data_IF_158202033501
#
_entry.id   IF_158202033501
#
_cell.length_a   1.000
_cell.length_b   1.000
_cell.length_c   1.000
_cell.angle_alpha   90.00
_cell.angle_beta   90.00
_cell.angle_gamma   90.00
#
_symmetry.space_group_name_H-M   'P 1'
#
loop_
_entity.id
_entity.type
_entity.pdbx_description
1 polymer ?
#
# COMPACT_ATOMS: atom_id res chain seq x y z
N UNK A 1 -10.71 20.23 14.96
CA UNK A 1 -10.31 20.03 14.12
C UNK A 1 -11.49 19.74 13.11
N UNK A 2 -11.35 20.31 12.10
CA UNK A 2 -13.39 20.15 11.05
C UNK A 2 -12.95 19.06 9.73
N UNK A 3 -13.33 17.76 10.26
CA UNK A 3 -13.88 17.08 9.06
C UNK A 3 -12.65 16.54 7.93
N UNK A 4 -13.21 16.39 6.64
CA UNK A 4 -12.33 14.90 5.94
C UNK A 4 -11.04 15.37 4.99
N UNK A 5 -10.72 14.66 5.38
CA UNK A 5 -9.22 14.72 4.52
C UNK A 5 -9.25 14.45 3.20
N UNK A 6 -8.77 15.42 2.16
CA UNK A 6 -9.25 15.49 0.43
C UNK A 6 -7.84 14.33 0.34
N UNK A 7 -7.97 13.72 -0.45
CA UNK A 7 -7.06 12.53 -0.89
C UNK A 7 -6.31 13.57 -1.90
N UNK A 8 -6.30 14.79 -2.65
CA UNK A 8 -4.98 15.46 -3.07
C UNK A 8 -3.68 15.76 -2.05
N UNK A 9 -4.20 15.68 -0.72
CA UNK A 9 -2.77 15.67 0.80
C UNK A 9 -2.44 14.03 0.60
N UNK A 10 -2.93 13.12 -0.17
CA UNK A 10 -2.52 12.14 0.56
C UNK A 10 -1.56 11.49 -0.64
N UNK A 11 -0.12 11.24 -0.13
CA UNK A 11 1.15 10.45 -1.03
C UNK A 11 1.59 9.51 -0.25
N UNK A 12 2.46 8.55 -0.98
CA UNK A 12 3.13 7.74 -0.61
C UNK A 12 4.63 7.93 -0.54
N UNK A 13 5.65 7.85 0.77
CA UNK A 13 6.99 8.03 0.56
C UNK A 13 7.53 6.31 0.90
N UNK A 14 8.59 7.09 0.30
CA UNK A 14 9.57 5.55 0.40
C UNK A 14 10.84 6.26 1.71
N UNK A 15 11.57 5.83 2.17
CA UNK A 15 12.60 6.13 2.98
C UNK A 15 12.41 7.78 3.51
N UNK A 16 11.35 8.51 3.79
CA UNK A 16 11.02 9.86 4.28
C UNK A 16 11.26 10.73 2.86
N UNK A 17 10.99 10.07 1.73
CA UNK A 17 11.35 10.67 0.40
C UNK A 17 9.58 10.63 -0.36
N UNK A 18 8.97 11.82 -0.61
CA UNK A 18 7.92 11.10 -1.82
C UNK A 18 7.95 10.59 -2.85
N UNK A 19 7.37 9.61 -3.49
CA UNK A 19 6.82 9.71 -5.15
C UNK A 19 6.43 10.37 -5.35
N UNK A 20 7.43 10.97 -6.76
CA UNK A 20 6.63 11.41 -7.49
C UNK A 20 4.99 11.45 -8.34
N UNK A 21 4.50 12.27 -8.29
CA UNK A 21 2.87 11.82 -9.62
C UNK A 21 2.38 10.82 -9.07
N UNK A 22 2.21 10.54 -7.74
CA UNK A 22 1.24 9.43 -7.04
C UNK A 22 -0.15 9.78 -7.72
N UNK A 23 -1.11 9.56 -8.03
CA UNK A 23 -2.46 9.35 -8.49
C UNK A 23 -3.34 8.80 -7.73
N UNK A 24 -3.09 7.58 -6.89
CA UNK A 24 -3.75 7.14 -5.65
C UNK A 24 -3.06 6.27 -5.62
N UNK A 25 -3.49 5.66 -3.65
CA UNK A 25 -2.95 4.36 -3.29
C UNK A 25 -4.41 4.10 -2.40
N UNK A 26 -4.21 2.56 -2.40
CA UNK A 26 -5.62 2.14 -1.40
C UNK A 26 -4.91 0.93 -0.82
N UNK A 27 -4.65 0.86 0.71
CA UNK A 27 -4.75 -0.52 1.47
C UNK A 27 -5.82 -1.21 2.07
N UNK A 28 -6.16 -2.14 1.79
CA UNK A 28 -7.13 -3.30 2.29
C UNK A 28 -6.08 -4.14 3.61
N UNK A 29 -7.49 -3.81 4.66
CA UNK A 29 -6.43 -4.99 5.72
C UNK A 29 -7.47 -6.14 6.27
N UNK A 30 -7.50 -7.18 5.73
CA UNK A 30 -8.23 -8.31 5.91
C UNK A 30 -7.97 -9.47 7.28
N UNK A 31 -8.95 -9.98 8.13
CA UNK A 31 -8.57 -10.62 9.39
C UNK A 31 -9.65 -12.17 8.45
N UNK A 32 -8.45 -13.05 8.46
CA UNK A 32 -9.08 -14.24 8.46
C UNK A 32 -10.58 -14.94 10.01
N UNK A 33 -11.47 -15.43 9.57
CA UNK A 33 -12.41 -15.83 10.27
C UNK A 33 -12.48 -17.45 10.15
N UNK A 34 -12.61 -18.27 11.06
CA UNK A 34 -12.97 -19.48 11.31
C UNK A 34 -14.39 -19.63 11.82
N UNK A 35 -15.45 -19.94 11.33
CA UNK A 35 -16.82 -20.05 11.92
C UNK A 35 -17.04 -21.19 13.34
N UNK A 36 -16.70 -20.87 14.29
CA UNK A 36 -17.00 -22.31 15.35
C UNK A 36 -18.40 -22.52 15.55
N UNK A 37 -19.76 -21.96 14.98
CA UNK A 37 -21.06 -22.20 15.07
C UNK A 37 -21.37 -23.85 15.84
N UNK A 38 -21.67 -24.40 17.11
CA UNK A 38 -22.32 -25.25 17.65
C UNK A 38 -23.74 -25.39 17.61
N UNK A 39 -24.63 -26.87 17.62
CA UNK A 39 -25.79 -27.34 17.21
C UNK A 39 -26.57 -27.03 18.28
N UNK A 40 -27.18 -26.12 17.90
CA UNK A 40 -28.28 -25.23 19.09
C UNK A 40 -28.14 -23.79 18.87
N UNK A 41 -27.53 -23.69 18.55
CA UNK A 41 -26.80 -21.83 18.20
C UNK A 41 -27.89 -21.26 17.26
N UNK A 42 -28.49 -20.15 16.91
CA UNK A 42 -29.37 -19.30 16.59
C UNK A 42 -28.72 -18.41 15.93
N UNK A 43 -27.47 -18.36 15.94
CA UNK A 43 -26.43 -17.06 15.55
C UNK A 43 -24.91 -17.91 14.89
N UNK A 44 -24.53 -17.44 14.05
CA UNK A 44 -22.90 -17.90 13.67
C UNK A 44 -21.93 -17.03 14.75
N UNK A 45 -21.17 -17.72 15.41
CA UNK A 45 -19.94 -17.68 15.66
C UNK A 45 -18.50 -17.85 15.40
N UNK A 46 -18.10 -16.38 15.59
CA UNK A 46 -15.92 -17.04 14.79
C UNK A 46 -15.19 -16.74 15.64
N UNK A 47 -14.23 -17.73 15.34
CA UNK A 47 -12.61 -17.15 15.86
C UNK A 47 -11.71 -15.89 14.90
N UNK A 48 -11.08 -15.07 15.36
CA UNK A 48 -10.42 -14.55 14.34
C UNK A 48 -8.73 -15.20 14.34
N UNK A 49 -8.87 -15.02 12.95
CA UNK A 49 -7.51 -16.25 12.35
C UNK A 49 -6.38 -15.23 12.27
N UNK A 50 -5.62 -15.11 11.00
CA UNK A 50 -4.56 -13.86 10.90
C UNK A 50 -5.06 -13.22 10.26
N UNK A 51 -4.45 -11.91 10.28
CA UNK A 51 -4.63 -10.26 9.80
C UNK A 51 -3.32 -10.63 8.55
N UNK A 52 -4.49 -9.70 7.59
CA UNK A 52 -3.30 -9.47 6.12
C UNK A 52 -3.80 -8.24 6.12
N UNK A 53 -2.57 -8.09 5.24
CA UNK A 53 -3.09 -6.45 3.74
C UNK A 53 -2.73 -6.82 3.00
N UNK A 54 -3.08 -5.90 1.90
CA UNK A 54 -2.03 -5.66 0.61
C UNK A 54 -3.08 -4.00 0.17
N UNK A 55 -2.49 -3.96 -1.12
CA UNK A 55 -2.74 -2.50 -1.43
C UNK A 55 -2.27 -2.09 -2.87
N UNK A 56 -2.26 -1.13 -3.23
CA UNK A 56 -1.97 -0.74 -4.52
C UNK A 56 -1.74 0.60 -4.56
N UNK A 57 -0.52 1.36 -5.12
CA UNK A 57 -0.59 2.78 -5.64
C UNK A 57 -0.32 3.01 -7.12
N UNK A 58 -1.01 4.08 -7.35
CA UNK A 58 -0.95 4.31 -8.91
C UNK A 58 -0.01 5.99 -8.84
N UNK A 59 1.09 5.37 -10.51
CA UNK A 59 1.65 7.04 -10.14
C UNK A 59 1.96 7.13 -11.46
N UNK A 60 2.50 8.63 -12.31
CA UNK A 60 2.66 8.56 -13.58
C UNK A 60 4.16 8.31 -13.27
N UNK A 61 4.97 7.61 -14.28
CA UNK A 61 6.51 7.34 -14.19
C UNK A 61 7.29 8.48 -14.12
N UNK A 62 7.96 8.73 -13.73
CA UNK A 62 9.33 9.94 -13.78
C UNK A 62 10.40 9.17 -13.43
N UNK A 63 11.38 9.32 -14.44
CA UNK A 63 12.79 9.01 -14.52
C UNK A 63 13.99 9.64 -13.38
N UNK A 64 13.39 10.61 -13.06
CA UNK A 64 14.02 11.68 -12.20
C UNK A 64 14.12 11.23 -10.88
N UNK A 65 12.99 10.27 -10.59
CA UNK A 65 12.67 10.06 -9.14
C UNK A 65 13.21 8.90 -8.64
N UNK A 66 14.25 8.46 -7.87
CA UNK A 66 15.17 7.82 -7.29
C UNK A 66 14.58 7.17 -6.38
N UNK A 67 13.30 7.39 -5.42
CA UNK A 67 12.72 6.51 -5.01
C UNK A 67 11.43 5.53 -5.95
N UNK A 68 10.81 6.28 -7.06
CA UNK A 68 10.50 5.30 -7.82
C UNK A 68 10.87 4.74 -8.83
N UNK A 69 12.44 4.21 -8.85
CA UNK A 69 12.99 3.73 -9.52
C UNK A 69 13.33 2.92 -8.36
N UNK A 70 13.46 2.67 -7.31
CA UNK A 70 13.85 2.03 -5.94
C UNK A 70 12.62 1.21 -5.94
N UNK A 71 11.67 1.44 -6.54
CA UNK A 71 10.49 0.50 -6.18
C UNK A 71 10.37 -0.25 -7.67
N UNK A 72 10.46 0.34 -8.57
CA UNK A 72 10.69 -0.45 -9.95
C UNK A 72 12.08 -1.65 -9.38
N UNK A 73 12.99 -1.34 -9.37
CA UNK A 73 14.27 -1.94 -8.86
C UNK A 73 14.11 -3.54 -8.12
N UNK A 74 13.17 -3.10 -7.16
CA UNK A 74 12.79 -3.95 -5.71
C UNK A 74 12.18 -5.15 -6.96
N UNK A 75 11.21 -5.00 -8.17
CA UNK A 75 10.86 -6.31 -9.13
C UNK A 75 11.61 -6.35 -9.93
N UNK A 76 12.37 -5.94 -10.55
CA UNK A 76 13.22 -5.95 -12.37
C UNK A 76 14.27 -5.95 -11.88
N UNK A 77 15.19 -5.88 -10.20
CA UNK A 77 16.50 -6.24 -10.06
C UNK A 77 16.60 -7.90 -9.78
N UNK A 78 18.11 -8.16 -10.06
CA UNK A 78 18.80 -9.36 -10.34
C UNK A 78 17.97 -10.62 -8.87
N UNK A 79 17.82 -10.15 -7.95
CA UNK A 79 16.84 -10.80 -6.54
C UNK A 79 15.59 -9.81 -6.32
N UNK A 80 14.59 -10.37 -6.89
CA UNK A 80 12.77 -9.76 -6.41
C UNK A 80 12.86 -9.99 -5.47
N UNK A 81 11.57 -9.36 -4.93
CA UNK A 81 11.10 -9.60 -3.71
C UNK A 81 11.60 -9.49 -2.23
N UNK A 82 12.80 -8.31 -2.40
CA UNK A 82 13.15 -7.81 -0.93
C UNK A 82 12.15 -7.10 -0.12
N UNK A 83 11.94 -7.28 0.84
CA UNK A 83 10.60 -6.56 1.84
C UNK A 83 11.17 -5.26 2.34
N UNK A 84 10.73 -4.59 1.61
CA UNK A 84 10.40 -2.57 1.73
C UNK A 84 9.96 -2.60 3.30
N UNK A 85 10.85 -2.15 4.21
CA UNK A 85 10.69 -1.84 5.58
C UNK A 85 10.38 0.02 5.73
N UNK A 86 10.54 0.85 4.59
CA UNK A 86 10.97 2.15 4.55
C UNK A 86 9.39 2.55 3.94
N UNK A 87 8.53 2.48 3.95
CA UNK A 87 7.75 2.87 2.88
C UNK A 87 6.26 3.13 3.91
N UNK A 88 6.14 4.49 3.54
CA UNK A 88 4.82 5.14 4.39
C UNK A 88 3.77 5.71 3.24
N UNK A 89 2.63 5.72 3.74
CA UNK A 89 1.31 6.13 3.06
C UNK A 89 1.04 7.36 4.08
N UNK A 90 0.69 8.32 3.12
CA UNK A 90 0.45 9.36 4.14
C UNK A 90 -1.01 9.75 4.05
N UNK A 91 -1.83 10.04 4.69
CA UNK A 91 -2.88 10.48 4.37
C UNK A 91 -2.77 11.96 4.47
N UNK A 92 -2.33 12.61 4.97
CA UNK A 92 -1.95 14.03 5.19
C UNK A 92 -0.52 14.44 5.48
N UNK A 93 -0.40 16.08 5.25
CA UNK A 93 1.38 16.61 5.71
C UNK A 93 1.57 16.86 7.69
N UNK A 94 0.54 16.52 8.02
CA UNK A 94 0.20 16.82 9.44
C UNK A 94 1.29 15.39 10.59
N UNK A 95 1.07 14.25 9.51
CA UNK A 95 1.98 13.15 10.64
C UNK A 95 0.81 11.91 10.38
N UNK A 96 -0.46 12.22 9.83
CA UNK A 96 -1.23 11.01 9.58
C UNK A 96 -0.70 9.92 8.57
N UNK A 97 -0.28 8.37 9.00
CA UNK A 97 0.45 7.90 7.93
C UNK A 97 0.31 6.53 8.37
N UNK A 98 0.33 5.24 7.66
CA UNK A 98 0.40 4.22 7.69
C UNK A 98 1.85 3.48 7.21
N UNK A 99 2.81 3.02 7.78
CA UNK A 99 3.46 2.05 7.49
C UNK A 99 3.72 0.37 8.46
N UNK A 100 4.56 0.12 7.26
CA UNK A 100 4.65 -1.42 7.55
C UNK A 100 5.28 -2.00 6.38
N UNK A 101 5.84 -3.21 6.68
CA UNK A 101 6.90 -3.89 5.75
C UNK A 101 6.36 -4.33 4.73
N UNK A 102 6.45 -4.52 3.55
CA UNK A 102 5.71 -5.02 1.75
C UNK A 102 6.53 -5.69 1.67
N UNK A 103 6.34 -5.80 0.12
CA UNK A 103 6.66 -6.65 -0.77
C UNK A 103 5.62 -6.18 -2.03
N UNK A 104 6.21 -5.81 -3.05
CA UNK A 104 5.65 -5.31 -3.99
C UNK A 104 6.02 -6.85 -4.90
N UNK A 105 4.16 -7.24 -5.35
CA UNK A 105 4.02 -8.43 -6.19
C UNK A 105 3.82 -8.30 -7.31
N UNK A 106 3.45 -6.75 -7.76
CA UNK A 106 3.01 -6.45 -9.56
C UNK A 106 3.55 -5.30 -9.76
N UNK A 107 4.01 -4.75 -10.59
CA UNK A 107 4.44 -3.80 -11.17
C UNK A 107 4.27 -3.32 -13.12
N UNK A 108 3.05 -3.39 -13.34
CA UNK A 108 2.49 -2.86 -14.72
C UNK A 108 2.60 -1.83 -14.85
N UNK A 109 3.54 -1.67 -16.34
CA UNK A 109 3.80 0.22 -16.79
C UNK A 109 3.19 -0.13 -18.25
N UNK A 110 2.01 0.73 -18.40
CA UNK A 110 1.51 1.01 -19.47
C UNK A 110 1.48 2.46 -20.33
N UNK A 111 1.86 2.20 -21.32
CA UNK A 111 1.94 3.07 -22.23
C UNK A 111 1.31 3.56 -23.40
N UNK A 112 0.08 4.72 -23.62
CA UNK A 112 -0.48 4.75 -24.73
C UNK A 112 0.35 5.89 -25.60
N UNK A 113 -0.03 5.78 -27.07
CA UNK A 113 0.87 6.38 -28.00
C UNK A 113 0.09 7.93 -28.35
N UNK A 114 -1.09 8.03 -27.64
CA UNK A 114 -1.54 9.92 -26.84
C UNK A 114 -1.57 9.45 -25.48
N UNK A 115 -1.25 9.00 -24.96
CA UNK A 115 -1.36 9.22 -23.09
C UNK A 115 -0.16 8.97 -22.74
N UNK A 116 0.06 9.62 -20.99
CA UNK A 116 1.21 9.14 -20.40
C UNK A 116 1.39 8.07 -19.96
N UNK A 117 2.29 7.70 -19.51
CA UNK A 117 3.23 6.17 -18.97
C UNK A 117 2.62 6.48 -17.22
N UNK A 118 1.54 5.46 -17.31
CA UNK A 118 0.99 4.80 -15.51
C UNK A 118 1.68 3.68 -15.40
N UNK A 119 2.02 3.97 -13.83
CA UNK A 119 2.50 2.78 -13.35
C UNK A 119 1.70 2.43 -11.59
N UNK A 120 1.27 1.35 -11.94
CA UNK A 120 0.96 0.97 -10.72
C UNK A 120 1.38 -0.24 -10.21
N UNK A 121 1.76 0.52 -8.43
CA UNK A 121 2.64 -1.24 -8.01
C UNK A 121 1.29 -2.00 -7.20
N UNK A 122 1.27 -2.94 -7.16
CA UNK A 122 0.75 -3.81 -5.89
C UNK A 122 1.85 -4.72 -5.27
N UNK A 123 1.14 -4.58 -3.86
CA UNK A 123 2.09 -5.00 -2.97
C UNK A 123 0.87 -5.72 -1.81
N UNK A 124 1.92 -6.52 -1.02
CA UNK A 124 1.38 -7.17 0.12
C UNK A 124 2.38 -6.68 1.41
N UNK A 125 1.46 -6.88 2.31
CA UNK A 125 1.49 -6.52 3.55
C UNK A 125 2.59 -7.81 4.68
N UNK A 126 4.03 -7.40 4.94
CA UNK A 126 4.47 -8.35 6.01
C UNK A 126 4.46 -7.74 7.30
N UNK A 127 3.07 -8.69 7.96
CA UNK A 127 3.69 -8.75 9.84
C UNK A 127 2.38 -7.20 9.72
N UNK A 128 2.40 -6.34 11.12
CA UNK A 128 1.36 -5.74 11.88
C UNK A 128 1.53 -4.09 10.06
N UNK A 129 0.45 -3.87 9.71
CA UNK A 129 0.30 -2.64 9.47
C UNK A 129 0.40 -1.57 10.62
N UNK A 130 0.90 -0.67 10.92
CA UNK A 130 0.55 0.55 12.24
C UNK A 130 0.06 1.80 11.55
N UNK A 131 -0.82 2.53 12.29
CA UNK A 131 -1.23 3.65 12.02
C UNK A 131 -0.34 4.78 13.13
N UNK A 132 -0.08 5.67 12.27
CA UNK A 132 0.61 7.00 12.79
C UNK A 132 -0.75 7.92 12.90
N UNK A 133 -1.10 8.57 13.69
CA UNK A 133 -2.10 10.10 14.08
C UNK A 133 -1.47 11.05 14.72
N UNK A 134 -1.26 11.96 14.73
CA UNK A 134 -1.11 12.93 15.08
C UNK A 134 -1.76 13.95 16.04
#
# INVERSE_FOLDING_TARGET
MAYPIHGKKARVAKNGVAISHTTGWEINVNLDTDEITAQGDDWKDFIAGCAEWDGKMDCLFDPTNTEQKALMDNIVAAVPGTRLTDVQFWLEDSGDYFSGDLLITSFPVSTGIGGKVTCSFSFKGCGALSLAIA
#
